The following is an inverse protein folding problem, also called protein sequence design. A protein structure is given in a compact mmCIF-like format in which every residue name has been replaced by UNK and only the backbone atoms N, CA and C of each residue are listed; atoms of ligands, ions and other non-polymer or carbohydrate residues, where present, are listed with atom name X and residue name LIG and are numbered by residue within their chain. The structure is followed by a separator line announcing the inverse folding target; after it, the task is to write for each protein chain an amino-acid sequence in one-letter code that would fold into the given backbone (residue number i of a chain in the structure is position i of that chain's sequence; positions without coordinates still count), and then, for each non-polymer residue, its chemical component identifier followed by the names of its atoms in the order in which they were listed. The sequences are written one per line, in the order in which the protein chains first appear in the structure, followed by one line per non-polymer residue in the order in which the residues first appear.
data_IF_865183930752
#
_entry.id   IF_865183930752
#
_cell.length_a   1.000
_cell.length_b   1.000
_cell.length_c   1.000
_cell.angle_alpha   90.00
_cell.angle_beta   90.00
_cell.angle_gamma   90.00
#
_symmetry.space_group_name_H-M   'P 1'
#
loop_
_entity.id
_entity.type
_entity.pdbx_description
1 polymer ?
#
# COMPACT_ATOMS: atom_id res chain seq x y z
N UNK A 1 17.90 -45.02 63.62
CA UNK A 1 17.62 -45.67 62.26
C UNK A 1 19.25 -46.08 61.75
N UNK A 2 19.83 -47.36 61.90
CA UNK A 2 21.34 -48.06 61.96
C UNK A 2 21.62 -47.50 60.81
N UNK A 3 23.00 -47.00 60.86
CA UNK A 3 23.87 -46.47 59.91
C UNK A 3 23.95 -47.53 58.27
N UNK A 4 23.87 -48.65 58.88
CA UNK A 4 23.49 -50.01 57.91
C UNK A 4 22.39 -49.73 56.77
N UNK A 5 21.35 -49.22 57.07
CA UNK A 5 19.91 -49.26 56.53
C UNK A 5 20.07 -48.12 55.65
N UNK A 6 21.01 -47.10 55.92
CA UNK A 6 21.25 -45.92 55.40
C UNK A 6 21.86 -46.30 54.23
N UNK A 7 22.98 -46.86 54.44
CA UNK A 7 23.84 -47.27 52.93
C UNK A 7 23.27 -48.21 52.25
N UNK A 8 22.18 -48.91 52.75
CA UNK A 8 21.42 -50.15 51.56
C UNK A 8 20.59 -49.06 51.01
N UNK A 9 19.57 -48.35 51.60
CA UNK A 9 18.75 -47.40 50.70
C UNK A 9 19.37 -46.52 49.70
N UNK A 10 21.02 -45.87 50.18
CA UNK A 10 21.43 -45.20 49.01
C UNK A 10 21.86 -46.11 48.04
N UNK A 11 22.07 -47.38 48.13
CA UNK A 11 22.30 -48.05 46.87
C UNK A 11 21.37 -48.96 46.31
N UNK A 12 20.28 -49.00 46.83
CA UNK A 12 19.20 -49.39 46.39
C UNK A 12 19.10 -48.31 45.51
N UNK A 13 18.78 -46.49 45.60
CA UNK A 13 18.50 -45.58 44.98
C UNK A 13 19.34 -45.27 43.78
N UNK A 14 20.62 -45.45 43.58
CA UNK A 14 21.68 -45.34 42.47
C UNK A 14 21.53 -46.50 42.02
N UNK A 15 21.16 -47.71 42.42
CA UNK A 15 20.77 -48.70 41.58
C UNK A 15 19.60 -48.94 40.47
N UNK A 16 18.45 -48.07 40.89
CA UNK A 16 17.38 -47.73 40.49
C UNK A 16 16.95 -47.02 39.74
N UNK A 17 18.28 -46.12 40.44
CA UNK A 17 18.37 -44.27 39.44
C UNK A 17 19.07 -44.88 38.10
N UNK A 18 20.31 -45.62 38.20
CA UNK A 18 21.34 -46.18 36.42
C UNK A 18 20.41 -47.23 35.90
N UNK A 19 19.73 -48.13 36.87
CA UNK A 19 18.56 -48.49 35.79
C UNK A 19 17.34 -48.36 35.30
N UNK A 20 17.00 -46.99 35.81
CA UNK A 20 15.91 -46.08 34.87
C UNK A 20 17.09 -45.25 33.83
N UNK A 21 18.26 -44.86 34.09
CA UNK A 21 19.33 -44.13 33.14
C UNK A 21 19.23 -45.19 32.06
N UNK A 22 19.73 -46.34 32.27
CA UNK A 22 19.81 -47.16 31.28
C UNK A 22 18.69 -47.87 30.48
N UNK A 23 17.54 -47.56 30.94
CA UNK A 23 16.22 -47.75 30.08
C UNK A 23 15.71 -46.76 29.37
N UNK A 24 16.17 -45.40 30.26
CA UNK A 24 15.97 -44.09 29.02
C UNK A 24 16.95 -44.09 28.23
N UNK A 25 17.79 -44.71 28.17
CA UNK A 25 18.99 -44.36 27.11
C UNK A 25 18.85 -45.60 25.92
N UNK A 26 18.14 -46.25 26.16
CA UNK A 26 17.52 -47.39 25.13
C UNK A 26 16.17 -47.16 24.34
N UNK A 27 15.53 -46.01 24.18
CA UNK A 27 14.94 -45.20 22.91
C UNK A 27 15.26 -44.47 22.71
N UNK A 28 15.95 -45.02 21.86
CA UNK A 28 16.53 -43.99 20.47
C UNK A 28 15.34 -43.77 19.86
N UNK A 29 14.91 -42.86 19.94
CA UNK A 29 13.62 -42.10 19.23
C UNK A 29 14.78 -41.74 18.08
N UNK A 30 15.30 -42.04 17.22
CA UNK A 30 16.17 -41.96 15.86
C UNK A 30 14.68 -41.69 14.99
N UNK A 31 13.45 -41.04 15.70
CA UNK A 31 13.22 -40.37 14.34
C UNK A 31 14.02 -39.36 13.44
N UNK A 32 15.01 -39.38 12.78
CA UNK A 32 15.42 -38.73 11.49
C UNK A 32 14.54 -38.13 11.03
N UNK A 33 13.55 -38.40 10.68
CA UNK A 33 11.92 -38.20 9.78
C UNK A 33 11.37 -37.11 10.63
N UNK A 34 10.94 -35.82 10.24
CA UNK A 34 9.96 -35.01 10.92
C UNK A 34 8.93 -35.68 9.71
N UNK A 35 7.66 -35.80 10.17
CA UNK A 35 6.45 -36.20 9.08
C UNK A 35 5.21 -35.19 9.30
N UNK A 36 5.20 -34.38 8.06
CA UNK A 36 4.21 -33.69 7.64
C UNK A 36 3.19 -33.83 6.80
N UNK A 37 1.87 -34.20 7.78
CA UNK A 37 0.74 -34.56 7.11
C UNK A 37 -0.44 -33.25 6.79
N UNK A 38 -0.67 -33.22 5.78
CA UNK A 38 -2.07 -32.41 5.66
C UNK A 38 -3.20 -33.26 5.03
N UNK A 39 -4.05 -33.47 5.23
CA UNK A 39 -4.88 -34.71 4.78
C UNK A 39 -4.36 -36.17 5.00
N UNK A 40 -4.35 -36.54 3.34
CA UNK A 40 -4.03 -37.92 3.38
C UNK A 40 -2.61 -37.91 2.95
N UNK A 41 -2.06 -36.86 2.70
CA UNK A 41 -1.21 -36.68 1.89
C UNK A 41 0.45 -36.63 3.12
N UNK A 42 1.71 -36.82 3.32
CA UNK A 42 2.36 -37.08 3.97
C UNK A 42 3.73 -36.62 3.25
N UNK A 43 4.68 -35.89 4.19
CA UNK A 43 5.63 -35.20 3.39
C UNK A 43 6.73 -35.47 4.87
N UNK A 44 7.81 -36.85 4.23
CA UNK A 44 9.13 -37.18 5.28
C UNK A 44 10.25 -36.65 4.81
N UNK A 45 10.63 -35.52 5.92
CA UNK A 45 12.28 -34.87 6.00
C UNK A 45 12.75 -35.91 6.54
N UNK A 46 14.23 -36.38 6.21
CA UNK A 46 15.19 -36.62 6.98
C UNK A 46 16.40 -35.22 7.37
N UNK A 47 16.55 -35.30 8.97
CA UNK A 47 16.76 -34.10 9.13
C UNK A 47 18.65 -34.39 9.60
N UNK A 48 19.26 -35.76 9.31
CA UNK A 48 20.27 -35.74 9.33
C UNK A 48 20.88 -35.36 7.72
N UNK A 49 20.02 -35.73 6.69
CA UNK A 49 20.71 -35.51 5.41
C UNK A 49 19.93 -34.08 4.84
N UNK A 50 19.18 -33.68 4.90
CA UNK A 50 18.11 -32.41 4.17
C UNK A 50 18.33 -31.30 5.11
N UNK A 51 18.83 -31.33 6.29
CA UNK A 51 18.96 -30.03 6.82
C UNK A 51 20.40 -30.01 6.62
N UNK A 52 21.56 -30.64 5.94
CA UNK A 52 22.75 -30.01 5.90
C UNK A 52 23.31 -28.99 4.84
N UNK A 53 21.98 -28.56 3.77
CA UNK A 53 21.89 -28.22 2.89
C UNK A 53 20.25 -27.28 2.71
N UNK A 54 20.71 -25.60 3.40
CA UNK A 54 19.30 -25.07 2.84
C UNK A 54 18.15 -24.84 2.00
N UNK A 55 19.55 -25.37 0.74
CA UNK A 55 18.84 -25.38 -0.50
C UNK A 55 18.07 -26.68 -0.82
N UNK A 56 19.03 -27.95 -0.77
CA UNK A 56 17.85 -29.31 -0.43
C UNK A 56 16.74 -29.83 0.37
N UNK A 57 16.91 -28.73 1.39
CA UNK A 57 15.69 -28.78 2.50
C UNK A 57 14.26 -27.80 1.73
N UNK A 58 14.95 -26.61 1.48
CA UNK A 58 14.15 -26.13 0.48
C UNK A 58 13.31 -26.89 -0.79
N UNK A 59 14.16 -27.13 -1.54
CA UNK A 59 13.73 -27.84 -2.75
C UNK A 59 12.76 -28.84 -2.43
N UNK A 60 13.07 -29.67 -1.39
CA UNK A 60 12.12 -30.72 -0.90
C UNK A 60 10.93 -30.26 -0.66
N UNK A 61 10.94 -29.11 0.55
CA UNK A 61 9.86 -28.36 1.29
C UNK A 61 8.81 -27.83 0.05
N UNK A 62 9.49 -27.42 -0.92
CA UNK A 62 8.78 -26.78 -1.92
C UNK A 62 8.09 -27.63 -3.58
N UNK A 63 9.03 -28.96 -3.41
CA UNK A 63 9.11 -29.76 -4.45
C UNK A 63 7.40 -30.09 -4.62
N UNK A 64 6.91 -30.34 -3.37
CA UNK A 64 5.00 -31.06 -3.95
C UNK A 64 4.43 -29.88 -3.38
N UNK A 65 3.13 -29.70 -3.88
CA UNK A 65 1.94 -29.19 -3.97
C UNK A 65 1.32 -28.55 -2.64
N UNK A 66 1.48 -30.08 -1.99
CA UNK A 66 0.99 -29.78 -0.87
C UNK A 66 1.26 -29.33 0.37
N UNK A 67 2.76 -29.66 0.08
CA UNK A 67 3.85 -29.25 0.88
C UNK A 67 4.50 -27.84 1.31
N UNK A 68 4.25 -27.72 -0.42
CA UNK A 68 4.55 -25.98 -0.45
C UNK A 68 3.48 -24.97 -0.20
N UNK A 69 2.11 -25.53 0.20
CA UNK A 69 0.79 -24.68 0.50
C UNK A 69 0.68 -24.69 2.10
N UNK A 70 1.42 -26.11 2.47
CA UNK A 70 1.40 -25.85 4.01
C UNK A 70 2.94 -25.20 4.67
N UNK A 71 3.53 -24.94 3.79
CA UNK A 71 4.90 -24.09 4.51
C UNK A 71 4.48 -22.54 3.99
N UNK A 72 3.79 -22.06 3.05
CA UNK A 72 3.10 -21.03 2.88
C UNK A 72 2.29 -20.57 3.79
N UNK A 73 1.34 -21.39 4.21
CA UNK A 73 0.55 -20.88 5.23
C UNK A 73 1.03 -21.25 6.46
N UNK A 74 2.18 -21.85 7.01
CA UNK A 74 2.95 -21.51 8.32
C UNK A 74 3.44 -20.28 8.18
N UNK A 75 4.29 -20.06 7.14
CA UNK A 75 4.59 -18.76 7.33
C UNK A 75 3.97 -17.33 7.11
N UNK A 76 2.92 -17.65 6.83
CA UNK A 76 1.71 -16.92 7.14
C UNK A 76 0.88 -16.38 8.07
N UNK A 77 1.11 -17.55 9.08
CA UNK A 77 -0.31 -17.73 9.89
C UNK A 77 1.23 -17.26 11.58
N UNK A 78 2.06 -17.84 11.83
CA UNK A 78 3.16 -17.64 12.67
C UNK A 78 4.18 -16.50 12.14
N UNK A 79 4.56 -16.00 11.06
CA UNK A 79 5.20 -14.67 10.85
C UNK A 79 5.03 -13.84 9.80
N UNK A 80 3.52 -13.80 10.09
CA UNK A 80 2.84 -12.97 8.95
C UNK A 80 3.80 -12.51 7.86
N UNK A 81 3.99 -13.65 7.37
CA UNK A 81 4.99 -13.46 5.99
C UNK A 81 4.32 -13.97 4.62
N UNK A 82 3.61 -13.09 3.78
CA UNK A 82 3.03 -13.17 2.72
C UNK A 82 4.21 -13.13 1.51
N UNK A 83 3.12 -13.92 0.57
CA UNK A 83 3.68 -14.04 -0.81
C UNK A 83 3.22 -12.95 -1.89
N UNK A 84 3.68 -11.84 -2.44
CA UNK A 84 3.37 -10.81 -3.12
C UNK A 84 2.05 -10.74 -3.56
N UNK A 85 1.35 -12.07 -4.39
CA UNK A 85 0.46 -12.62 -5.00
C UNK A 85 -0.72 -13.04 -3.83
N UNK A 86 -0.52 -13.36 -2.65
CA UNK A 86 -1.41 -14.09 -1.62
C UNK A 86 -2.47 -12.89 -1.59
N UNK A 87 -3.62 -13.62 -1.88
CA UNK A 87 -4.92 -12.38 -1.45
C UNK A 87 -5.30 -11.68 0.19
N UNK A 88 -4.73 -12.47 0.65
CA UNK A 88 -4.91 -12.13 2.35
C UNK A 88 -3.48 -11.00 2.64
N UNK A 89 -2.83 -11.03 1.91
CA UNK A 89 -2.06 -9.66 2.08
C UNK A 89 -2.61 -8.40 2.10
N UNK A 90 -3.33 -8.42 1.32
CA UNK A 90 -4.67 -7.14 0.79
C UNK A 90 -5.13 -6.54 2.66
N UNK A 91 -5.61 -7.72 3.09
CA UNK A 91 -6.59 -7.98 4.28
C UNK A 91 -5.34 -6.92 5.67
N UNK A 92 -4.42 -7.38 5.44
CA UNK A 92 -2.98 -7.18 6.22
C UNK A 92 -2.44 -5.92 6.35
N UNK A 93 -2.55 -5.39 4.94
CA UNK A 93 -2.16 -4.19 4.52
C UNK A 93 -3.20 -3.10 5.19
N UNK A 94 -4.22 -3.60 5.49
CA UNK A 94 -5.46 -2.27 5.80
C UNK A 94 -5.64 -2.68 7.11
N UNK A 95 -4.85 -3.16 8.10
CA UNK A 95 -4.37 -3.42 9.72
C UNK A 95 -3.19 -2.53 10.09
N UNK A 96 -2.38 -1.89 9.05
CA UNK A 96 -1.13 -1.33 9.36
C UNK A 96 -1.42 -0.21 9.58
N UNK A 97 -0.78 0.19 10.64
CA UNK A 97 -1.27 1.85 11.18
C UNK A 97 -0.36 3.13 10.25
N UNK A 98 -0.75 3.84 10.46
CA UNK A 98 -0.38 5.27 9.63
C UNK A 98 1.06 5.65 9.36
N UNK A 99 1.56 5.09 10.72
CA UNK A 99 2.72 5.97 10.44
C UNK A 99 4.01 4.87 10.86
N UNK A 100 3.44 3.63 10.15
CA UNK A 100 4.46 2.42 9.98
C UNK A 100 5.42 2.90 8.64
N UNK A 101 6.42 2.15 8.60
CA UNK A 101 7.12 2.38 7.47
C UNK A 101 6.66 1.96 6.31
N UNK A 102 6.21 0.59 6.26
CA UNK A 102 5.67 0.33 4.75
C UNK A 102 4.32 0.99 4.79
N UNK A 103 3.54 1.46 5.36
CA UNK A 103 2.23 2.68 5.35
C UNK A 103 2.90 3.84 4.25
N UNK A 104 3.54 4.23 5.23
CA UNK A 104 5.11 5.55 4.31
C UNK A 104 5.25 5.31 2.91
N UNK A 105 6.01 3.58 2.48
CA UNK A 105 6.22 3.71 1.24
C UNK A 105 5.23 3.24 0.50
N UNK A 106 4.37 2.71 0.85
CA UNK A 106 2.80 2.79 0.14
C UNK A 106 2.03 4.28 -0.41
N UNK A 107 2.16 4.61 0.59
CA UNK A 107 1.84 6.35 0.40
C UNK A 107 2.59 6.93 -0.48
N UNK A 108 3.92 6.88 -0.93
CA UNK A 108 5.06 7.40 -1.65
C UNK A 108 4.62 6.55 -2.98
N UNK A 109 4.88 5.55 -2.97
CA UNK A 109 4.59 4.74 -3.96
C UNK A 109 3.05 5.36 -4.29
N UNK A 110 1.83 5.18 -3.78
CA UNK A 110 0.75 5.41 -4.22
C UNK A 110 1.14 7.37 -5.10
N UNK A 111 1.67 7.86 -4.35
CA UNK A 111 1.83 9.53 -4.65
C UNK A 111 2.95 9.33 -5.93
N UNK A 112 3.92 8.57 -6.33
CA UNK A 112 4.46 8.32 -7.35
C UNK A 112 3.83 7.53 -8.49
N UNK A 113 3.04 6.62 -8.43
CA UNK A 113 1.93 5.70 -9.05
C UNK A 113 0.64 6.35 -9.39
N UNK A 114 0.44 7.48 -8.86
CA UNK A 114 -0.52 8.87 -9.24
C UNK A 114 -0.56 8.73 -10.48
N UNK A 115 -0.21 8.07 -11.71
CA UNK A 115 -0.64 8.04 -13.36
C UNK A 115 -0.90 9.15 -13.73
N UNK A 116 -0.67 9.43 -15.11
CA UNK A 116 -1.26 10.99 -15.80
C UNK A 116 -2.65 11.28 -15.77
N UNK A 117 -3.42 10.51 -14.67
CA UNK A 117 -4.86 11.20 -13.94
C UNK A 117 -4.73 11.82 -12.83
N UNK A 118 -3.36 11.92 -12.39
CA UNK A 118 -2.79 12.92 -11.04
C UNK A 118 -2.55 13.85 -11.86
N UNK A 119 -3.27 15.17 -12.77
CA UNK A 119 -3.25 16.47 -12.87
C UNK A 119 -4.73 16.73 -12.76
N UNK A 120 -5.13 16.50 -11.03
CA UNK A 120 -6.44 16.33 -10.74
C UNK A 120 -6.66 17.91 -10.91
N UNK A 121 -8.03 17.33 -12.40
CA UNK A 121 -8.71 18.54 -12.77
C UNK A 121 -9.58 19.03 -11.74
N UNK A 122 -8.78 20.48 -11.03
CA UNK A 122 -9.53 20.73 -9.89
C UNK A 122 -10.95 21.43 -10.64
N UNK A 123 -12.20 21.59 -10.09
CA UNK A 123 -13.33 21.86 -9.95
C UNK A 123 -13.01 23.32 -9.98
N UNK A 124 -13.50 24.40 -10.86
CA UNK A 124 -13.18 26.00 -10.67
C UNK A 124 -14.56 26.86 -10.99
N UNK A 125 -14.72 27.84 -10.15
CA UNK A 125 -15.85 28.39 -10.81
C UNK A 125 -15.31 29.64 -11.59
N UNK A 126 -15.76 29.31 -12.98
CA UNK A 126 -15.72 30.19 -13.75
C UNK A 126 -16.32 31.87 -14.02
N UNK A 127 -15.90 32.94 -13.87
CA UNK A 127 -16.76 33.98 -13.99
C UNK A 127 -16.10 34.68 -15.18
N UNK A 128 -17.22 35.90 -15.44
CA UNK A 128 -16.63 36.86 -16.37
C UNK A 128 -17.09 38.17 -15.86
N UNK A 129 -15.42 38.93 -15.90
CA UNK A 129 -15.62 40.02 -14.56
C UNK A 129 -16.22 40.95 -15.91
N UNK A 130 -16.06 42.36 -15.11
CA UNK A 130 -16.42 43.59 -15.79
C UNK A 130 -15.65 44.32 -16.90
N UNK A 131 -16.00 44.38 -17.85
CA UNK A 131 -14.92 44.67 -19.33
C UNK A 131 -14.26 46.02 -19.33
N UNK A 132 -13.95 46.56 -17.78
CA UNK A 132 -12.55 47.21 -17.98
C UNK A 132 -11.33 46.49 -17.20
N UNK A 133 -11.36 45.85 -16.60
CA UNK A 133 -10.91 44.31 -16.00
C UNK A 133 -10.87 43.10 -16.24
N UNK A 134 -11.54 42.55 -17.46
CA UNK A 134 -11.37 41.55 -18.33
C UNK A 134 -10.31 41.07 -18.65
N UNK A 135 -9.98 40.12 -18.96
CA UNK A 135 -8.26 39.17 -19.58
C UNK A 135 -8.90 39.23 -21.04
N UNK A 136 -7.44 39.70 -21.89
CA UNK A 136 -7.75 39.52 -22.83
C UNK A 136 -7.73 37.88 -23.44
N UNK A 137 -8.49 37.44 -24.73
CA UNK A 137 -8.33 36.18 -25.06
C UNK A 137 -6.98 35.38 -24.92
N UNK A 138 -7.47 34.14 -24.63
CA UNK A 138 -6.35 33.04 -24.46
C UNK A 138 -5.61 33.31 -22.77
N UNK A 139 -5.99 34.37 -22.03
CA UNK A 139 -5.73 34.88 -20.68
C UNK A 139 -6.36 35.01 -19.81
N UNK A 140 -6.48 34.45 -18.47
CA UNK A 140 -6.97 34.70 -17.37
C UNK A 140 -6.89 35.22 -15.93
N UNK A 141 -7.74 35.98 -15.65
CA UNK A 141 -7.52 36.48 -13.85
C UNK A 141 -7.72 35.62 -13.00
N UNK A 142 -6.69 35.14 -11.95
CA UNK A 142 -6.83 34.05 -10.95
C UNK A 142 -6.48 34.82 -9.20
N UNK A 143 -6.66 34.47 -8.30
CA UNK A 143 -6.28 34.76 -7.21
C UNK A 143 -4.44 34.18 -7.23
N UNK A 144 -3.87 35.49 -7.04
CA UNK A 144 -2.47 35.82 -6.40
C UNK A 144 -2.08 34.17 -6.13
N UNK A 145 -2.40 34.20 -4.31
CA UNK A 145 -1.93 33.09 -3.70
C UNK A 145 -2.63 31.48 -4.23
N UNK A 146 -3.48 31.70 -5.06
CA UNK A 146 -3.90 30.38 -5.87
C UNK A 146 -3.12 29.87 -6.68
N UNK A 147 -3.23 28.40 -6.79
CA UNK A 147 -2.51 27.27 -7.57
C UNK A 147 -2.25 27.31 -8.70
N UNK A 148 -3.20 28.20 -9.58
CA UNK A 148 -3.00 28.96 -10.73
C UNK A 148 -2.32 30.14 -11.40
N UNK A 149 -2.03 30.45 -10.30
CA UNK A 149 -1.18 31.95 -10.63
C UNK A 149 0.10 31.76 -11.32
N UNK A 150 0.46 32.61 -12.42
CA UNK A 150 1.50 32.21 -13.47
C UNK A 150 1.67 30.86 -13.77
N UNK A 151 0.59 30.09 -14.25
CA UNK A 151 0.70 29.23 -14.96
C UNK A 151 0.28 28.78 -16.05
N UNK A 152 0.62 27.68 -16.55
CA UNK A 152 -0.56 27.61 -18.08
C UNK A 152 -1.53 26.52 -17.99
N UNK A 153 -2.79 26.78 -18.25
CA UNK A 153 -3.81 26.08 -17.57
C UNK A 153 -4.49 25.58 -18.82
N UNK A 154 -5.09 24.07 -18.43
CA UNK A 154 -6.20 24.05 -19.24
C UNK A 154 -7.59 23.85 -18.59
N UNK A 155 -8.76 24.49 -19.19
CA UNK A 155 -10.04 24.61 -18.52
C UNK A 155 -10.97 23.83 -19.26
N UNK A 156 -12.06 22.98 -19.07
CA UNK A 156 -12.73 22.27 -19.68
C UNK A 156 -14.00 22.07 -19.13
N UNK A 157 -15.03 21.29 -19.52
CA UNK A 157 -15.87 20.66 -19.16
C UNK A 157 -16.19 19.01 -18.68
N UNK A 158 -16.32 18.78 -17.48
CA UNK A 158 -16.53 17.22 -17.02
C UNK A 158 -17.22 16.54 -18.15
N UNK A 159 -18.12 17.03 -17.98
CA UNK A 159 -19.43 16.42 -19.45
C UNK A 159 -19.27 16.70 -21.04
N UNK A 160 -18.06 17.28 -21.30
CA UNK A 160 -17.99 17.33 -22.18
C UNK A 160 -16.32 17.58 -22.20
N UNK A 161 -14.83 16.54 -22.11
CA UNK A 161 -14.01 17.09 -22.21
C UNK A 161 -13.41 17.48 -23.62
N UNK A 162 -13.84 17.44 -24.74
CA UNK A 162 -13.53 17.67 -25.86
C UNK A 162 -13.72 18.97 -25.89
N UNK A 163 -14.59 19.98 -25.19
CA UNK A 163 -14.95 21.35 -24.84
C UNK A 163 -13.67 21.70 -24.06
N UNK A 164 -12.74 22.11 -24.49
CA UNK A 164 -11.38 22.70 -23.91
C UNK A 164 -10.52 23.79 -23.84
N UNK A 165 -10.46 24.85 -23.32
CA UNK A 165 -9.49 26.09 -23.72
C UNK A 165 -8.07 25.61 -22.86
N UNK A 166 -7.38 26.58 -23.77
CA UNK A 166 -5.87 26.88 -22.94
C UNK A 166 -5.49 28.23 -22.46
N UNK A 167 -5.43 28.43 -20.79
CA UNK A 167 -5.30 30.42 -20.88
C UNK A 167 -3.63 29.99 -20.28
N UNK A 168 -3.49 31.42 -20.37
CA UNK A 168 -2.13 31.60 -19.18
C UNK A 168 -2.57 32.71 -18.20
N UNK A 169 -2.58 32.00 -17.18
CA UNK A 169 -3.42 32.46 -15.72
C UNK A 169 -2.06 34.01 -15.37
N UNK A 170 -1.88 34.67 -16.33
CA UNK A 170 -1.25 36.35 -15.69
C UNK A 170 -1.40 36.99 -14.94
N UNK A 171 -2.83 36.93 -15.31
CA UNK A 171 -3.76 38.12 -14.52
C UNK A 171 -4.11 37.93 -13.04
N UNK A 172 -4.36 39.01 -12.16
CA UNK A 172 -4.25 38.54 -11.15
C UNK A 172 -5.74 39.47 -10.15
N UNK A 173 -6.09 38.93 -9.32
CA UNK A 173 -7.06 39.56 -8.23
C UNK A 173 -7.12 39.46 -6.88
N UNK A 174 -7.22 40.34 -6.37
CA UNK A 174 -6.78 40.08 -4.68
C UNK A 174 -8.16 38.42 -3.68
N UNK A 175 -7.56 37.57 -3.30
CA UNK A 175 -8.21 36.23 -3.03
C UNK A 175 -8.89 36.59 -1.96
N UNK A 176 -10.51 36.51 -2.15
CA UNK A 176 -11.12 36.66 -1.38
C UNK A 176 -10.89 36.45 0.12
N UNK A 177 -11.08 36.93 0.87
CA UNK A 177 -11.03 36.16 2.70
C UNK A 177 -12.32 34.88 2.90
N UNK A 178 -11.73 34.09 3.56
CA UNK A 178 -12.09 32.77 3.63
C UNK A 178 -12.73 31.58 2.50
N UNK A 179 -12.68 32.14 1.15
CA UNK A 179 -12.59 31.52 -0.11
C UNK A 179 -11.09 30.75 0.02
N UNK A 180 -11.02 29.03 -0.30
CA UNK A 180 -9.97 28.38 -0.87
C UNK A 180 -9.95 27.53 -2.26
N UNK A 181 -11.15 28.00 -2.71
CA UNK A 181 -11.20 27.06 -4.11
C UNK A 181 -10.52 28.32 -5.28
N UNK A 182 -9.90 27.67 -6.54
CA UNK A 182 -9.22 28.09 -7.45
C UNK A 182 -11.02 28.54 -8.32
N UNK A 183 -11.04 29.91 -8.04
CA UNK A 183 -11.79 30.98 -8.89
C UNK A 183 -11.23 31.49 -10.32
N UNK A 184 -11.75 31.56 -11.51
CA UNK A 184 -11.27 31.79 -12.47
C UNK A 184 -11.80 32.87 -13.24
N UNK A 185 -11.33 33.81 -13.82
CA UNK A 185 -12.12 34.44 -14.57
C UNK A 185 -11.56 35.02 -15.92
N UNK A 186 -12.41 34.74 -17.37
CA UNK A 186 -12.25 34.85 -18.78
C UNK A 186 -12.83 35.49 -18.93
N UNK A 187 -12.29 35.88 -20.59
CA UNK A 187 -12.99 36.46 -21.05
C UNK A 187 -14.55 35.98 -22.21
N UNK A 188 -15.16 37.44 -22.74
CA UNK A 188 -16.57 36.67 -22.89
C UNK A 188 -16.29 35.72 -24.43
N UNK A 189 -15.10 36.18 -24.76
CA UNK A 189 -14.24 35.04 -26.14
C UNK A 189 -14.37 33.73 -25.38
N UNK A 190 -13.48 33.42 -24.77
CA UNK A 190 -12.91 32.07 -23.90
C UNK A 190 -14.07 31.59 -23.43
N UNK A 191 -14.98 32.39 -22.66
CA UNK A 191 -16.44 31.92 -21.95
C UNK A 191 -17.60 31.36 -23.33
N UNK A 192 -17.52 31.74 -24.22
CA UNK A 192 -18.19 31.54 -25.65
C UNK A 192 -17.79 30.39 -26.11
N UNK A 193 -16.26 29.83 -26.14
CA UNK A 193 -15.39 29.12 -27.11
C UNK A 193 -15.59 27.40 -26.34
N UNK A 194 -16.00 27.92 -24.72
CA UNK A 194 -15.63 26.78 -23.56
C UNK A 194 -17.73 26.29 -23.75
N UNK A 195 -17.98 27.56 -23.25
CA UNK A 195 -19.77 27.25 -22.60
C UNK A 195 -20.57 26.92 -24.22
N UNK A 196 -20.20 27.86 -25.05
CA UNK A 196 -20.93 28.01 -26.00
C UNK A 196 -21.75 29.02 -25.76
N UNK A 197 -21.74 30.10 -24.50
CA UNK A 197 -22.44 31.38 -24.60
C UNK A 197 -21.16 32.30 -23.23
N UNK A 198 -21.15 33.62 -23.50
CA UNK A 198 -20.76 34.38 -22.42
C UNK A 198 -21.85 35.24 -21.24
N UNK A 199 -23.19 35.36 -21.28
CA UNK A 199 -23.85 36.01 -20.41
C UNK A 199 -23.79 34.87 -18.63
N UNK A 200 -23.33 34.72 -17.77
CA UNK A 200 -22.98 34.39 -16.48
C UNK A 200 -24.25 35.03 -16.19
N UNK A 201 -25.06 34.05 -14.91
CA UNK A 201 -25.95 34.65 -13.90
C UNK A 201 -25.24 35.22 -12.49
N UNK A 202 -23.95 34.13 -12.47
CA UNK A 202 -22.85 34.59 -11.14
C UNK A 202 -21.75 34.14 -11.26
N UNK A 203 -21.37 33.17 -11.84
CA UNK A 203 -20.38 31.89 -12.15
C UNK A 203 -20.80 30.68 -12.86
N UNK A 204 -20.42 29.87 -13.93
CA UNK A 204 -20.13 28.52 -14.37
C UNK A 204 -19.16 27.54 -13.42
N UNK A 205 -19.37 26.02 -14.04
CA UNK A 205 -18.38 25.14 -13.01
C UNK A 205 -17.74 24.53 -14.34
N UNK A 206 -16.62 24.22 -14.08
CA UNK A 206 -15.72 23.62 -15.28
C UNK A 206 -14.84 23.18 -14.12
N UNK A 207 -13.54 22.14 -14.84
CA UNK A 207 -12.48 21.46 -14.41
C UNK A 207 -11.44 22.14 -14.95
N UNK A 208 -10.17 22.26 -14.26
CA UNK A 208 -9.14 23.36 -14.92
C UNK A 208 -8.14 22.85 -14.46
N UNK A 209 -6.52 22.05 -14.85
CA UNK A 209 -5.95 21.30 -14.95
C UNK A 209 -4.64 22.66 -15.04
N UNK A 210 -3.36 22.37 -14.90
CA UNK A 210 -1.77 22.82 -14.90
C UNK A 210 -1.62 22.47 -15.40
N UNK A 211 -1.07 22.61 -16.66
CA UNK A 211 -0.55 22.06 -18.14
C UNK A 211 1.26 22.11 -18.33
N UNK A 212 1.71 23.41 -17.50
CA UNK A 212 3.11 23.72 -17.39
C UNK A 212 2.90 24.87 -16.13
N UNK A 213 4.21 24.88 -15.50
CA UNK A 213 4.68 25.27 -14.32
C UNK A 213 5.58 26.46 -14.57
#
# INVERSE_FOLDING_TARGET
MSTTKTIILAIVCLLSGLAIGWGLTGTEAKTTDIRWKYGDAELVIDLEKDMADDETLMGKIFSKEYSAAGATNWLKEEHELFHFADPDLAGKLTELEYESAASRELRELRDKRLGPWSYQAQEVKVSIPEREVQPFSGYANVCESGIFFRKKIEVFLPDHPDKKITLQASGRYACPEGYKFPDIQLSREDAMKLFGYSDFSKYETAAAVVIQE
#
